data_IF_136207657027
#
_entry.id   IF_136207657027
#
_cell.length_a   1.000
_cell.length_b   1.000
_cell.length_c   1.000
_cell.angle_alpha   90.00
_cell.angle_beta   90.00
_cell.angle_gamma   90.00
#
_symmetry.space_group_name_H-M   'P 1'
#
loop_
_entity.id
_entity.type
_entity.pdbx_description
1 polymer ?
#
# COMPACT_ATOMS: atom_id res chain seq x y z
N UNK A 1 -1.12 31.59 32.32
CA UNK A 1 -1.65 31.24 33.31
C UNK A 1 -3.37 32.05 33.00
N UNK A 2 -4.20 30.83 32.57
CA UNK A 2 -5.43 31.02 32.89
C UNK A 2 -6.55 29.40 33.05
N UNK A 3 -6.96 29.06 33.81
CA UNK A 3 -6.96 27.32 33.98
C UNK A 3 -9.07 28.07 34.47
N UNK A 4 -9.32 27.11 33.17
CA UNK A 4 -10.88 26.88 33.63
C UNK A 4 -11.37 25.65 32.73
N UNK A 5 -11.07 24.42 33.87
CA UNK A 5 -12.44 23.23 33.56
C UNK A 5 -13.36 23.88 33.99
N UNK A 6 -14.68 23.58 34.22
CA UNK A 6 -15.31 22.58 34.66
C UNK A 6 -16.14 21.92 33.87
N UNK A 7 -16.43 20.49 34.31
CA UNK A 7 -17.84 20.09 34.28
C UNK A 7 -17.46 18.42 34.46
N UNK A 8 -17.45 17.92 35.66
CA UNK A 8 -17.24 16.60 36.06
C UNK A 8 -19.06 15.95 36.29
N UNK A 9 -20.17 15.21 36.12
CA UNK A 9 -20.60 14.82 36.34
C UNK A 9 -20.79 13.67 36.13
N UNK A 10 -20.39 12.99 37.37
CA UNK A 10 -20.71 11.30 37.24
C UNK A 10 -22.37 10.31 37.69
N UNK A 11 -22.93 10.36 36.36
CA UNK A 11 -23.72 9.51 36.73
C UNK A 11 -23.47 7.80 35.76
N UNK A 12 -24.13 6.87 36.25
CA UNK A 12 -23.53 5.46 35.77
C UNK A 12 -24.47 4.85 34.68
N UNK A 13 -23.19 4.42 33.98
CA UNK A 13 -23.52 3.24 32.99
C UNK A 13 -24.43 2.66 32.34
N UNK A 14 -24.65 3.12 31.06
CA UNK A 14 -25.41 2.15 30.35
C UNK A 14 -24.36 1.87 29.24
N UNK A 15 -24.00 0.92 28.87
CA UNK A 15 -22.85 0.67 27.93
C UNK A 15 -22.94 0.25 26.53
N UNK A 16 -23.08 1.82 25.93
CA UNK A 16 -23.60 2.24 24.93
C UNK A 16 -22.47 2.99 24.38
N UNK A 17 -21.60 1.39 23.33
CA UNK A 17 -20.70 1.82 23.20
C UNK A 17 -20.67 2.62 21.93
N UNK A 18 -21.08 4.00 21.98
CA UNK A 18 -20.91 5.06 21.11
C UNK A 18 -19.59 5.69 20.34
N UNK A 19 -19.12 4.78 19.06
CA UNK A 19 -17.81 5.24 18.92
C UNK A 19 -17.96 6.83 18.27
N UNK A 20 -17.37 8.18 19.70
CA UNK A 20 -17.41 9.04 18.87
C UNK A 20 -16.16 9.45 17.53
N UNK A 21 -16.67 9.94 16.78
CA UNK A 21 -15.77 10.28 15.56
C UNK A 21 -15.26 11.18 15.81
N UNK A 22 -13.90 11.99 15.81
CA UNK A 22 -14.08 13.28 15.68
C UNK A 22 -13.03 13.72 14.43
N UNK A 23 -13.54 15.25 13.97
CA UNK A 23 -13.03 14.85 12.64
C UNK A 23 -12.18 16.51 12.54
N UNK A 24 -11.14 16.37 12.13
CA UNK A 24 -10.23 18.02 12.37
C UNK A 24 -9.72 18.29 10.98
N UNK A 25 -9.97 19.11 10.28
CA UNK A 25 -9.66 19.69 9.14
C UNK A 25 -8.73 20.38 9.09
N UNK A 26 -6.95 20.32 8.06
CA UNK A 26 -6.13 20.69 8.36
C UNK A 26 -5.49 20.64 6.59
N UNK A 27 -4.96 22.23 6.85
CA UNK A 27 -3.98 22.35 5.16
C UNK A 27 -2.70 21.15 5.53
N UNK A 28 -3.20 21.15 3.90
CA UNK A 28 -1.55 19.93 4.10
C UNK A 28 -0.25 20.68 3.76
N UNK A 29 0.50 19.98 4.79
CA UNK A 29 1.88 20.66 5.09
C UNK A 29 2.83 20.70 3.23
N UNK A 30 3.54 22.01 3.50
CA UNK A 30 3.98 22.00 2.10
C UNK A 30 4.58 21.26 1.64
N UNK A 31 5.50 20.21 2.53
CA UNK A 31 6.68 19.50 2.09
C UNK A 31 6.12 18.31 1.30
N UNK A 32 4.56 18.47 1.58
CA UNK A 32 3.96 16.67 0.58
C UNK A 32 2.90 17.69 -0.12
N UNK A 33 2.69 18.60 -0.52
CA UNK A 33 1.54 19.34 -1.51
C UNK A 33 2.43 18.76 -2.86
N UNK A 34 3.14 18.48 -2.83
CA UNK A 34 3.21 17.89 -4.97
C UNK A 34 2.91 16.20 -4.95
N UNK A 35 3.32 16.20 -4.06
CA UNK A 35 2.65 14.44 -3.71
C UNK A 35 1.24 14.25 -3.60
N UNK A 36 0.14 15.05 -2.71
CA UNK A 36 -1.14 15.20 -2.66
C UNK A 36 -1.80 15.79 -3.48
N UNK A 37 -1.23 16.56 -5.21
CA UNK A 37 -1.84 17.28 -6.43
C UNK A 37 -1.44 15.95 -6.99
N UNK A 38 -1.06 15.44 -7.19
CA UNK A 38 -1.07 14.20 -7.87
C UNK A 38 -1.71 13.04 -8.10
N UNK A 39 -2.63 12.96 -6.45
CA UNK A 39 -3.81 12.12 -6.31
C UNK A 39 -4.92 12.48 -6.89
N UNK A 40 -5.92 11.62 -6.64
CA UNK A 40 -7.10 12.12 -6.87
C UNK A 40 -7.96 13.37 -5.86
N UNK A 41 -8.89 13.81 -6.09
CA UNK A 41 -9.13 15.48 -5.39
C UNK A 41 -9.83 14.80 -3.90
N UNK A 42 -10.30 13.14 -4.18
CA UNK A 42 -10.72 12.65 -2.54
C UNK A 42 -10.15 11.36 -2.89
N UNK A 43 -9.35 11.39 -1.83
CA UNK A 43 -8.66 10.25 -1.34
C UNK A 43 -8.47 9.78 -0.11
N UNK A 44 -8.82 8.39 0.20
CA UNK A 44 -9.28 8.11 1.76
C UNK A 44 -8.10 7.42 2.34
N UNK A 45 -7.03 7.66 3.37
CA UNK A 45 -5.93 7.19 3.60
C UNK A 45 -5.01 7.32 4.24
N UNK A 46 -4.37 6.85 5.25
CA UNK A 46 -3.39 6.72 6.05
C UNK A 46 -2.09 7.70 5.43
N UNK A 47 -1.77 8.83 5.89
CA UNK A 47 -0.75 9.41 5.25
C UNK A 47 0.47 8.76 5.07
N UNK A 48 0.68 7.86 6.13
CA UNK A 48 1.97 7.56 5.85
C UNK A 48 2.15 6.74 4.88
N UNK A 49 0.72 6.10 4.18
CA UNK A 49 1.08 5.27 2.89
C UNK A 49 1.17 6.65 1.21
N UNK A 50 0.66 8.06 1.64
CA UNK A 50 0.21 8.20 0.98
C UNK A 50 2.03 8.64 -0.05
N UNK A 51 3.22 8.70 0.46
CA UNK A 51 4.10 7.84 -0.79
C UNK A 51 4.18 7.31 -1.41
N UNK A 52 3.72 6.19 -0.93
CA UNK A 52 3.46 4.83 -1.73
C UNK A 52 2.24 4.93 -3.15
N UNK A 53 1.16 5.72 -2.77
CA UNK A 53 0.10 6.20 -3.62
C UNK A 53 0.34 7.11 -4.55
N UNK A 54 1.54 7.99 -4.30
CA UNK A 54 2.49 8.87 -5.20
C UNK A 54 2.97 8.18 -6.07
N UNK A 55 3.92 6.77 -5.99
CA UNK A 55 4.96 6.37 -6.85
C UNK A 55 3.84 5.34 -7.45
N UNK A 56 2.84 5.41 -7.16
CA UNK A 56 1.54 4.17 -8.14
C UNK A 56 1.15 4.92 -9.23
N UNK A 57 0.72 6.04 -8.40
CA UNK A 57 0.01 7.28 -9.95
C UNK A 57 0.92 7.84 -10.50
N UNK A 58 2.01 7.77 -10.02
CA UNK A 58 3.54 8.22 -10.97
C UNK A 58 3.65 7.55 -12.13
N UNK A 59 3.86 6.15 -12.12
CA UNK A 59 3.90 4.78 -12.99
C UNK A 59 2.95 4.62 -13.52
N UNK A 60 1.72 4.67 -13.26
CA UNK A 60 0.81 4.41 -13.95
C UNK A 60 0.49 5.51 -14.59
N UNK A 61 0.55 6.79 -14.05
CA UNK A 61 1.06 8.15 -15.31
C UNK A 61 1.86 7.90 -16.54
N UNK A 62 3.09 7.81 -15.74
CA UNK A 62 4.17 6.95 -16.95
C UNK A 62 3.76 5.75 -18.53
N UNK A 63 2.76 4.73 -17.32
CA UNK A 63 2.81 3.62 -18.36
C UNK A 63 1.17 4.02 -19.22
N UNK A 64 0.30 4.78 -18.64
CA UNK A 64 -0.88 5.31 -19.56
C UNK A 64 -0.50 6.39 -20.71
N UNK A 65 0.85 7.21 -20.25
CA UNK A 65 1.50 8.45 -21.49
C UNK A 65 2.24 7.44 -22.10
N UNK A 66 3.00 7.05 -21.64
CA UNK A 66 4.11 6.32 -22.88
C UNK A 66 3.83 5.29 -23.65
N UNK A 67 2.78 4.42 -23.53
CA UNK A 67 2.46 3.23 -23.86
C UNK A 67 1.21 3.31 -24.87
N UNK A 68 0.04 4.60 -24.80
CA UNK A 68 -0.77 5.42 -25.83
C UNK A 68 0.06 5.35 -26.88
N UNK A 69 1.00 6.08 -26.95
CA UNK A 69 1.97 6.05 -28.17
C UNK A 69 1.96 5.04 -28.98
N UNK A 70 2.00 3.70 -28.76
CA UNK A 70 2.31 2.37 -29.12
C UNK A 70 0.74 1.70 -29.43
N UNK A 71 -0.53 2.95 -29.93
CA UNK A 71 -1.92 2.11 -30.07
C UNK A 71 -1.87 1.21 -30.81
N UNK A 72 -0.73 0.81 -31.68
CA UNK A 72 -1.14 -0.49 -32.82
C UNK A 72 -0.16 -1.43 -32.21
N UNK A 73 0.10 -1.53 -30.95
CA UNK A 73 0.36 -2.55 -30.37
C UNK A 73 -0.60 -3.27 -29.56
N UNK A 74 -1.99 -4.00 -30.00
CA UNK A 74 -2.85 -4.93 -29.51
C UNK A 74 -2.28 -5.91 -28.18
N UNK A 75 -1.08 -5.49 -28.08
CA UNK A 75 -0.62 -6.89 -27.32
C UNK A 75 -0.89 -5.95 -25.53
N UNK A 76 -1.73 -7.30 -25.00
CA UNK A 76 -2.33 -6.97 -23.48
C UNK A 76 -0.56 -6.99 -22.78
N UNK A 77 -0.59 -5.68 -21.94
CA UNK A 77 0.74 -5.76 -21.18
C UNK A 77 0.87 -5.48 -19.86
N UNK A 78 1.60 -6.86 -19.63
CA UNK A 78 1.37 -6.98 -18.12
C UNK A 78 2.45 -6.48 -17.22
N UNK A 79 1.53 -5.43 -16.47
CA UNK A 79 2.33 -4.59 -15.38
C UNK A 79 1.81 -5.04 -13.65
N UNK A 80 2.21 -5.98 -13.23
CA UNK A 80 1.69 -6.89 -12.19
C UNK A 80 2.09 -5.95 -10.79
N UNK A 81 3.06 -4.97 -10.62
CA UNK A 81 3.05 -3.44 -9.67
C UNK A 81 1.15 -2.77 -10.08
N UNK A 82 1.55 -2.40 -11.65
CA UNK A 82 0.18 -1.94 -11.31
C UNK A 82 -0.92 -2.43 -10.96
N UNK A 83 -0.99 -3.49 -11.81
CA UNK A 83 -2.00 -4.70 -11.38
C UNK A 83 -2.81 -4.70 -9.63
N UNK A 84 -1.30 -5.45 -9.20
CA UNK A 84 -1.78 -5.83 -7.81
C UNK A 84 -1.79 -4.84 -6.91
N UNK A 85 -1.57 -3.62 -6.90
CA UNK A 85 -1.25 -2.72 -6.07
C UNK A 85 -2.40 -2.03 -5.48
N UNK A 86 -3.58 -1.64 -6.20
CA UNK A 86 -4.46 -1.42 -5.31
C UNK A 86 -5.30 -2.53 -4.91
N UNK A 87 -5.05 -3.56 -5.11
CA UNK A 87 -5.79 -5.38 -4.12
C UNK A 87 -4.71 -5.15 -3.04
N UNK A 88 -3.49 -4.21 -2.57
CA UNK A 88 -2.93 -4.79 -1.05
C UNK A 88 -3.05 -3.73 -0.67
N UNK A 89 -3.16 -2.10 -1.34
CA UNK A 89 -3.42 -1.04 -0.78
C UNK A 89 -4.93 -0.70 -0.35
N UNK A 90 -6.31 -1.88 -0.55
CA UNK A 90 -7.54 -2.18 0.35
C UNK A 90 -7.17 -2.73 1.86
N UNK A 91 -6.06 -3.42 2.02
CA UNK A 91 -5.23 -4.34 3.26
C UNK A 91 -4.61 -3.24 4.30
N UNK A 92 -4.95 -2.50 4.78
CA UNK A 92 -4.42 -1.17 6.10
C UNK A 92 -3.12 -1.97 6.48
N UNK A 93 -3.29 -3.09 6.83
CA UNK A 93 -2.31 -4.33 7.77
C UNK A 93 -1.19 -4.76 6.49
N UNK A 94 -1.36 -4.85 5.74
CA UNK A 94 -0.26 -5.39 4.57
C UNK A 94 -0.02 -4.03 4.45
N UNK A 95 -0.55 -2.70 4.18
CA UNK A 95 0.37 -1.71 3.85
C UNK A 95 1.37 -0.83 4.81
N UNK A 96 0.57 -0.99 6.26
CA UNK A 96 1.68 -1.22 7.59
C UNK A 96 3.09 -1.82 7.42
N UNK A 97 2.82 -3.12 7.03
CA UNK A 97 4.31 -3.79 7.20
C UNK A 97 4.84 -3.64 5.78
N UNK A 98 4.54 -3.39 4.58
CA UNK A 98 5.25 -2.33 3.41
C UNK A 98 6.17 -1.16 3.57
N UNK A 99 5.22 -0.05 4.39
CA UNK A 99 5.58 0.60 5.01
C UNK A 99 6.81 0.87 5.70
N UNK A 100 6.54 0.06 6.64
CA UNK A 100 8.19 -0.46 7.77
C UNK A 100 9.08 -0.97 7.14
N UNK A 101 8.98 -1.94 6.10
CA UNK A 101 9.80 -2.55 5.25
C UNK A 101 10.44 -2.03 4.59
N UNK A 102 9.92 -1.15 3.42
CA UNK A 102 10.11 0.20 2.35
C UNK A 102 11.29 0.90 3.49
N UNK A 103 10.70 1.79 4.34
CA UNK A 103 11.34 2.80 5.43
C UNK A 103 12.76 1.90 5.60
N UNK A 104 13.38 0.66 6.02
CA UNK A 104 13.98 -0.38 6.26
C UNK A 104 14.81 -0.07 4.88
N UNK A 105 14.63 -0.55 3.55
CA UNK A 105 14.55 -0.65 2.38
C UNK A 105 15.83 0.84 1.50
N UNK A 106 14.75 1.45 1.66
CA UNK A 106 15.19 3.54 1.69
C UNK A 106 16.16 3.93 2.05
N UNK A 107 16.13 3.69 3.79
CA UNK A 107 17.35 3.81 4.57
C UNK A 107 19.01 3.30 4.11
N UNK A 108 18.66 1.97 3.56
CA UNK A 108 20.51 1.07 3.29
C UNK A 108 20.90 1.83 2.05
N UNK A 109 20.18 2.58 1.44
CA UNK A 109 20.48 3.17 0.10
C UNK A 109 21.51 4.39 0.53
N UNK A 110 22.72 4.79 -0.36
CA UNK A 110 23.64 5.87 -0.20
C UNK A 110 22.68 7.11 -1.02
N UNK A 111 22.68 8.34 -0.02
CA UNK A 111 21.57 9.52 -0.18
C UNK A 111 22.65 10.29 -2.06
N UNK A 112 21.87 9.48 -2.45
CA UNK A 112 21.97 10.37 -4.13
C UNK A 112 20.60 10.73 -3.79
N UNK A 113 20.80 11.77 -4.09
CA UNK A 113 19.38 13.17 -4.79
C UNK A 113 18.62 12.30 -5.96
N UNK A 114 17.27 11.52 -5.92
CA UNK A 114 16.98 10.47 -6.82
C UNK A 114 15.79 11.84 -7.74
N UNK A 115 15.67 11.26 -8.54
CA UNK A 115 14.32 12.40 -8.69
C UNK A 115 12.87 11.12 -8.46
N UNK A 116 11.88 11.90 -8.88
CA UNK A 116 10.56 10.89 -7.73
C UNK A 116 10.19 9.90 -8.80
N UNK A 117 10.47 9.98 -10.16
CA UNK A 117 10.35 8.82 -10.72
C UNK A 117 11.10 7.98 -10.75
N UNK A 118 12.79 8.30 -10.40
CA UNK A 118 13.68 6.90 -9.92
C UNK A 118 13.15 6.45 -8.58
N UNK A 119 12.56 7.18 -7.60
CA UNK A 119 12.19 6.58 -6.63
C UNK A 119 11.10 6.01 -6.45
N UNK A 120 10.11 6.18 -7.50
CA UNK A 120 8.53 5.27 -7.77
C UNK A 120 9.21 4.09 -8.47
N UNK A 121 10.24 4.20 -9.25
CA UNK A 121 10.65 2.69 -9.76
C UNK A 121 11.85 1.43 -9.16
N UNK A 122 12.53 2.24 -7.94
CA UNK A 122 12.80 1.25 -6.82
C UNK A 122 11.38 1.30 -5.73
N UNK A 123 10.66 1.42 -5.88
CA UNK A 123 9.68 1.34 -4.99
C UNK A 123 8.66 0.30 -6.00
N UNK A 124 8.76 -0.02 -7.00
CA UNK A 124 7.84 -0.77 -7.80
C UNK A 124 9.08 -2.08 -7.31
N UNK A 125 10.50 -1.86 -7.74
CA UNK A 125 11.22 -2.58 -7.84
C UNK A 125 10.95 -4.03 -6.24
N UNK A 126 11.38 -2.77 -5.32
CA UNK A 126 11.02 -3.44 -4.02
C UNK A 126 9.59 -4.07 -3.42
N UNK A 127 8.63 -3.54 -4.31
CA UNK A 127 7.13 -4.03 -3.80
C UNK A 127 7.24 -5.20 -4.89
N UNK A 128 7.43 -5.42 -5.92
CA UNK A 128 7.77 -6.85 -6.82
C UNK A 128 8.41 -7.89 -5.77
N UNK A 129 9.22 -7.85 -5.04
CA UNK A 129 10.14 -8.51 -4.44
C UNK A 129 9.29 -8.72 -2.70
N UNK A 130 8.42 -7.87 -2.96
CA UNK A 130 8.26 -8.20 -1.51
C UNK A 130 6.31 -7.93 -1.22
N UNK A 131 5.72 -7.15 -1.73
CA UNK A 131 4.43 -7.16 -1.41
C UNK A 131 3.52 -7.63 -2.50
N UNK A 132 4.03 -7.86 -3.85
CA UNK A 132 3.61 -8.64 -4.75
C UNK A 132 3.94 -10.47 -4.48
N UNK A 133 4.84 -10.58 -4.22
CA UNK A 133 5.29 -12.15 -3.72
C UNK A 133 4.24 -12.41 -2.50
N UNK A 134 4.31 -11.67 -1.01
CA UNK A 134 3.17 -11.90 -0.11
C UNK A 134 1.81 -11.80 -1.00
N UNK A 135 1.32 -11.32 -1.78
CA UNK A 135 -0.04 -11.44 -2.25
C UNK A 135 -0.06 -12.77 -3.08
N UNK A 136 0.79 -13.26 -4.00
CA UNK A 136 1.18 -14.61 -4.22
C UNK A 136 1.29 -16.07 -4.11
N UNK A 137 2.15 -15.39 -3.04
CA UNK A 137 2.50 -17.17 -1.92
C UNK A 137 1.65 -17.28 -0.80
N UNK A 138 1.70 -16.08 0.04
CA UNK A 138 0.74 -16.56 1.31
C UNK A 138 -0.67 -16.62 1.09
N UNK A 139 -1.24 -17.73 1.81
CA UNK A 139 -2.78 -17.81 1.60
C UNK A 139 -3.29 -16.59 2.82
N UNK A 140 -3.95 -15.32 2.51
CA UNK A 140 -4.12 -14.94 3.56
C UNK A 140 -5.74 -14.79 3.99
N UNK A 141 -6.12 -14.90 4.50
CA UNK A 141 -7.25 -14.68 5.19
C UNK A 141 -8.18 -13.23 4.85
N UNK A 142 -9.13 -13.19 4.40
CA UNK A 142 -9.71 -11.85 3.37
C UNK A 142 -9.59 -11.38 4.60
N UNK A 143 -9.53 -9.46 4.16
CA UNK A 143 -9.19 -8.83 5.55
C UNK A 143 -10.07 -8.59 5.99
N UNK A 144 -10.95 -8.22 7.36
CA UNK A 144 -11.96 -8.03 8.02
C UNK A 144 -12.10 -7.28 9.31
N UNK A 145 -12.66 -6.28 9.35
CA UNK A 145 -12.43 -5.39 10.47
C UNK A 145 -13.09 -5.73 11.82
N UNK A 146 -14.11 -6.18 11.41
CA UNK A 146 -15.08 -6.69 12.01
C UNK A 146 -14.48 -7.84 13.04
N UNK A 147 -13.42 -8.45 12.50
CA UNK A 147 -13.17 -10.00 12.98
C UNK A 147 -11.69 -9.92 13.59
N UNK A 148 -12.07 -9.89 14.78
CA UNK A 148 -10.13 -9.53 15.82
C UNK A 148 -9.43 -11.07 15.72
N UNK A 149 -10.17 -12.18 15.57
CA UNK A 149 -9.06 -13.38 15.20
C UNK A 149 -8.61 -13.97 13.89
N UNK A 150 -9.51 -13.04 12.59
CA UNK A 150 -8.85 -13.00 11.54
C UNK A 150 -7.96 -11.72 11.45
N UNK A 151 -7.88 -10.79 11.90
CA UNK A 151 -6.63 -10.16 12.35
C UNK A 151 -5.19 -10.81 13.21
N UNK A 152 -6.03 -11.54 14.01
CA UNK A 152 -4.60 -11.58 14.77
C UNK A 152 -3.57 -13.05 14.18
N UNK A 153 -4.94 -13.86 13.08
CA UNK A 153 -3.96 -14.81 12.02
C UNK A 153 -3.03 -14.11 10.97
N UNK A 154 -3.88 -13.20 10.44
CA UNK A 154 -3.31 -12.17 9.24
C UNK A 154 -1.93 -11.54 10.18
N UNK A 155 -1.71 -11.14 11.56
CA UNK A 155 -1.00 -10.57 12.02
C UNK A 155 0.07 -11.38 12.23
N UNK A 156 0.12 -12.53 12.67
CA UNK A 156 1.14 -13.60 12.92
C UNK A 156 2.13 -14.03 11.29
N UNK A 157 1.34 -14.46 10.31
CA UNK A 157 1.11 -14.61 9.05
C UNK A 157 2.54 -13.18 8.57
N UNK A 158 1.67 -12.02 8.66
CA UNK A 158 3.16 -11.07 8.32
C UNK A 158 3.99 -10.62 9.19
N UNK A 159 4.08 -11.17 10.36
CA UNK A 159 5.00 -10.76 11.37
C UNK A 159 6.14 -12.15 10.54
N UNK A 160 5.70 -13.11 10.58
CA UNK A 160 6.47 -14.17 9.57
C UNK A 160 7.38 -13.88 8.62
N UNK A 161 6.33 -13.34 7.56
CA UNK A 161 6.81 -12.89 6.62
C UNK A 161 7.89 -11.97 6.50
N UNK A 162 8.08 -11.07 7.88
CA UNK A 162 8.92 -9.52 8.07
C UNK A 162 9.87 -10.17 8.19
N UNK A 163 10.05 -11.40 9.65
CA UNK A 163 10.74 -11.98 10.52
C UNK A 163 12.15 -12.49 9.06
N UNK A 164 11.71 -13.48 7.71
CA UNK A 164 12.28 -13.98 7.01
C UNK A 164 12.89 -12.76 6.41
N UNK A 165 12.23 -11.67 5.88
CA UNK A 165 12.51 -10.47 5.14
C UNK A 165 14.20 -9.80 5.88
N UNK A 166 14.03 -9.53 7.16
CA UNK A 166 14.67 -9.20 7.85
C UNK A 166 15.86 -10.05 7.74
N UNK A 167 16.19 -11.24 7.28
CA UNK A 167 17.22 -12.50 8.40
C UNK A 167 17.78 -12.79 6.99
N UNK A 168 17.36 -12.84 5.89
CA UNK A 168 18.17 -12.76 4.61
C UNK A 168 17.30 -12.99 2.98
N UNK A 169 16.45 -12.20 3.27
CA UNK A 169 15.36 -12.26 1.80
C UNK A 169 15.94 -12.52 0.72
N UNK A 170 15.59 -13.39 -0.06
CA UNK A 170 16.15 -13.60 -1.38
C UNK A 170 14.90 -14.25 -1.99
N UNK A 171 14.47 -13.20 -2.98
CA UNK A 171 12.91 -13.48 -3.36
C UNK A 171 13.07 -14.58 -4.30
N UNK A 172 13.94 -15.05 -5.14
CA UNK A 172 14.27 -15.90 -5.97
C UNK A 172 14.44 -17.52 -5.55
N UNK A 173 14.88 -16.78 -3.90
CA UNK A 173 15.01 -18.66 -3.24
C UNK A 173 13.88 -18.98 -2.25
N UNK A 174 13.60 -17.70 -2.14
CA UNK A 174 11.86 -18.09 -1.46
C UNK A 174 10.88 -18.52 -2.16
N UNK A 175 10.44 -18.21 -3.14
CA UNK A 175 9.66 -18.37 -4.39
C UNK A 175 10.73 -19.94 -4.86
N UNK A 176 11.58 -20.11 -4.81
CA UNK A 176 12.18 -21.97 -5.77
C UNK A 176 11.49 -23.21 -3.93
N UNK A 177 11.26 -22.66 -3.37
CA UNK A 177 10.24 -23.47 -2.12
C UNK A 177 8.61 -23.07 -2.31
N UNK A 178 8.02 -22.56 -3.39
CA UNK A 178 6.80 -22.58 -3.21
C UNK A 178 6.33 -23.49 -4.31
N UNK A 179 4.94 -23.93 -4.39
CA UNK A 179 4.72 -24.18 -5.57
C UNK A 179 4.22 -23.51 -6.49
N UNK A 180 4.74 -23.88 -8.23
CA UNK A 180 4.61 -23.11 -9.00
C UNK A 180 3.00 -23.85 -9.47
N UNK A 181 2.34 -22.18 -10.05
CA UNK A 181 1.00 -22.66 -10.29
C UNK A 181 0.92 -22.38 -12.03
N UNK A 182 0.08 -22.49 -12.78
CA UNK A 182 -0.04 -21.74 -14.01
C UNK A 182 -0.39 -20.65 -13.76
N UNK A 183 0.57 -19.38 -14.94
CA UNK A 183 0.62 -18.32 -14.92
C UNK A 183 -1.15 -17.52 -15.61
N UNK A 184 -1.74 -16.90 -14.96
CA UNK A 184 -2.72 -16.37 -15.47
C UNK A 184 -2.60 -14.85 -16.02
N UNK A 185 -1.76 -14.70 -17.31
CA UNK A 185 -1.33 -13.62 -17.70
C UNK A 185 -2.23 -12.07 -17.48
N UNK A 186 -3.68 -12.39 -17.45
CA UNK A 186 -4.64 -11.52 -17.28
C UNK A 186 -5.06 -10.64 -15.96
N UNK A 187 -4.64 -11.73 -14.66
CA UNK A 187 -4.47 -11.31 -13.14
C UNK A 187 -2.93 -10.32 -13.17
N UNK A 188 -2.03 -9.66 -14.05
CA UNK A 188 -1.02 -9.15 -14.04
C UNK A 188 -1.71 -7.99 -15.42
N UNK A 189 -2.65 -7.93 -15.81
CA UNK A 189 -2.89 -7.01 -16.79
C UNK A 189 -3.34 -5.93 -16.26
N UNK A 190 -2.89 -4.42 -16.41
CA UNK A 190 -3.49 -3.41 -15.77
C UNK A 190 -5.15 -3.19 -16.16
N UNK A 191 -5.84 -2.94 -15.24
CA UNK A 191 -6.95 -3.14 -15.22
C UNK A 191 -7.42 -1.55 -14.98
N UNK A 192 -8.39 -1.14 -16.20
CA UNK A 192 -8.56 0.33 -16.70
C UNK A 192 -10.02 0.56 -16.34
N UNK A 193 -10.88 -0.67 -16.19
CA UNK A 193 -12.12 -0.36 -16.00
C UNK A 193 -12.98 -1.49 -14.71
N UNK A 194 -12.13 -1.59 -13.73
CA UNK A 194 -12.61 -2.17 -12.69
C UNK A 194 -12.68 -1.38 -11.57
N UNK A 195 -12.99 -1.89 -10.07
CA UNK A 195 -13.11 -1.07 -8.71
C UNK A 195 -11.92 -0.52 -9.01
N UNK A 196 -10.93 -0.59 -9.39
CA UNK A 196 -9.80 0.23 -8.57
C UNK A 196 -9.31 0.74 -9.60
N UNK A 197 -9.80 1.20 -11.13
CA UNK A 197 -9.43 1.98 -11.94
C UNK A 197 -9.65 3.45 -11.56
N UNK A 198 -8.95 4.18 -11.99
CA UNK A 198 -8.65 5.75 -11.97
C UNK A 198 -9.71 6.37 -13.16
N UNK A 199 -10.80 5.94 -13.15
CA UNK A 199 -11.42 6.84 -14.22
C UNK A 199 -11.99 7.75 -13.20
#
# INVERSE_FOLDING_TARGET
MFNRNPFNKKEAILANTQIQITFGVSDVPNNIVHQVDSLPDIFLCHELFLPMFFYYRRLLGQFLTKDCDNCSSSALKAEPFLATFPAIADQPDTMEMLWQLWKIHKKNVINKKLSEMEEAERFRSFFLTTGFLLHQTVDMPKFNWADARCFTDRQAKLSYFREQYLHSFDAIKYLSRERCHPINIYSYALDIIGPHAII
#
